data_IF_807450288724
#
_entry.id   IF_807450288724
#
_cell.length_a   1.000
_cell.length_b   1.000
_cell.length_c   1.000
_cell.angle_alpha   90.00
_cell.angle_beta   90.00
_cell.angle_gamma   90.00
#
_symmetry.space_group_name_H-M   'P 1'
#
loop_
_entity.id
_entity.type
_entity.pdbx_description
1 polymer ?
#
# COMPACT_ATOMS: atom_id res chain seq x y z
N UNK A 1 5.25 27.20 8.77
CA UNK A 1 4.48 28.25 8.36
C UNK A 1 2.89 27.84 7.44
N UNK A 2 1.85 27.96 8.28
CA UNK A 2 0.48 27.80 8.16
C UNK A 2 0.04 28.54 6.51
N UNK A 3 0.61 29.26 6.31
CA UNK A 3 -0.02 29.99 5.12
C UNK A 3 0.07 29.26 4.08
N UNK A 4 1.37 28.46 4.03
CA UNK A 4 1.48 27.64 2.70
C UNK A 4 0.46 26.51 2.27
N UNK A 5 -0.41 26.23 3.52
CA UNK A 5 -1.31 25.22 3.16
C UNK A 5 -2.18 25.91 2.20
N UNK A 6 -2.91 27.43 2.45
CA UNK A 6 -3.72 28.19 1.15
C UNK A 6 -3.28 28.38 0.69
N UNK A 7 -1.92 28.53 0.44
CA UNK A 7 -1.33 28.76 -1.49
C UNK A 7 -0.80 27.40 -2.28
N UNK A 8 -1.87 26.11 -1.77
CA UNK A 8 -1.60 25.00 -2.67
C UNK A 8 -3.00 25.55 -4.04
N UNK A 9 -1.86 25.13 -5.14
CA UNK A 9 -2.93 25.49 -6.10
C UNK A 9 -3.43 24.50 -6.42
N UNK A 10 -4.90 25.10 -6.73
CA UNK A 10 -6.21 24.07 -6.79
C UNK A 10 -5.90 23.27 -7.11
N UNK A 11 -5.55 22.86 -8.72
CA UNK A 11 -5.44 21.69 -9.63
C UNK A 11 -4.09 20.95 -8.87
N UNK A 12 -3.29 21.18 -8.09
CA UNK A 12 -2.53 20.54 -7.54
C UNK A 12 -3.28 19.50 -6.06
N UNK A 13 -3.69 20.48 -5.66
CA UNK A 13 -4.46 19.86 -4.41
C UNK A 13 -5.67 18.98 -4.73
N UNK A 14 -5.86 18.75 -6.26
CA UNK A 14 -7.08 18.05 -6.44
C UNK A 14 -6.69 17.08 -7.17
N UNK A 15 -5.00 16.83 -7.46
CA UNK A 15 -4.61 15.56 -7.96
C UNK A 15 -4.08 15.20 -6.57
N UNK A 16 -3.59 16.04 -5.97
CA UNK A 16 -3.16 14.88 -4.88
C UNK A 16 -4.67 14.32 -3.63
N UNK A 17 -5.18 14.99 -3.72
CA UNK A 17 -6.65 14.54 -3.07
C UNK A 17 -7.15 12.98 -3.65
N UNK A 18 -7.16 13.14 -4.92
CA UNK A 18 -7.90 12.39 -5.58
C UNK A 18 -7.14 11.65 -6.91
N UNK A 19 -6.01 11.19 -6.68
CA UNK A 19 -5.06 11.10 -7.72
C UNK A 19 -5.59 9.65 -8.73
N UNK A 20 -5.41 9.91 -9.90
CA UNK A 20 -5.89 9.08 -11.00
C UNK A 20 -5.13 7.83 -10.86
N UNK A 21 -5.39 6.72 -10.45
CA UNK A 21 -4.70 5.21 -10.54
C UNK A 21 -4.83 4.45 -11.75
N UNK A 22 -4.16 4.16 -12.45
CA UNK A 22 -4.03 3.36 -13.69
C UNK A 22 -4.27 2.03 -13.41
N UNK A 23 -3.73 1.18 -14.19
CA UNK A 23 -4.03 -0.22 -14.23
C UNK A 23 -3.39 -0.87 -13.25
N UNK A 24 -4.40 -1.89 -11.92
CA UNK A 24 -2.96 -2.37 -11.16
C UNK A 24 -1.95 -3.36 -12.08
N UNK A 25 -0.60 -3.28 -11.24
CA UNK A 25 0.20 -4.46 -11.44
C UNK A 25 -0.34 -5.50 -10.16
N UNK A 26 -0.39 -6.56 -10.61
CA UNK A 26 -0.52 -7.68 -9.21
C UNK A 26 1.24 -8.09 -9.42
N UNK A 27 1.10 -7.70 -7.73
CA UNK A 27 2.91 -8.58 -7.32
C UNK A 27 2.39 -9.82 -6.17
N UNK A 28 3.40 -10.57 -6.05
CA UNK A 28 3.22 -11.50 -5.23
C UNK A 28 4.29 -11.76 -4.27
N UNK A 29 4.31 -12.08 -3.32
CA UNK A 29 4.55 -12.01 -1.86
C UNK A 29 4.59 -13.32 -1.03
N UNK A 30 5.44 -13.73 -0.21
CA UNK A 30 5.57 -14.40 0.38
C UNK A 30 5.46 -14.19 2.06
N UNK A 31 5.16 -14.13 2.71
CA UNK A 31 5.29 -13.52 4.86
C UNK A 31 4.51 -13.79 5.62
N UNK A 32 4.07 -13.26 6.83
CA UNK A 32 2.99 -13.53 7.08
C UNK A 32 2.47 -12.14 7.80
N UNK A 33 1.54 -12.60 8.80
CA UNK A 33 0.62 -11.57 9.49
C UNK A 33 0.50 -11.09 10.37
N UNK A 34 1.51 -9.39 10.74
CA UNK A 34 1.98 -8.81 11.56
C UNK A 34 0.70 -8.49 12.72
N UNK A 35 -0.43 -8.17 12.11
CA UNK A 35 -1.40 -7.47 13.12
C UNK A 35 -2.88 -7.44 12.08
N UNK A 36 -4.01 -7.59 12.68
CA UNK A 36 -5.25 -7.42 11.79
C UNK A 36 -6.24 -6.58 12.28
N UNK A 37 -6.59 -5.61 11.65
CA UNK A 37 -7.43 -4.35 12.12
C UNK A 37 -9.04 -4.58 11.42
N UNK A 38 -9.33 -5.49 11.98
CA UNK A 38 -11.35 -5.65 11.01
C UNK A 38 -11.76 -4.10 11.22
N UNK A 39 -11.79 -3.49 12.09
CA UNK A 39 -12.51 -2.13 12.15
C UNK A 39 -12.20 -1.66 10.85
N UNK A 40 -11.13 -1.28 10.58
CA UNK A 40 -10.45 -0.44 9.47
C UNK A 40 -10.67 -0.68 8.12
N UNK A 41 -10.48 -2.75 8.11
CA UNK A 41 -10.30 -3.00 7.08
C UNK A 41 -8.91 -3.06 6.43
N UNK A 42 -7.87 -3.31 7.64
CA UNK A 42 -6.70 -3.32 7.39
C UNK A 42 -5.82 -4.24 7.88
N UNK A 43 -4.53 -4.32 7.39
CA UNK A 43 -3.39 -5.60 7.98
C UNK A 43 -2.62 -5.22 7.68
N UNK A 44 -1.41 -5.25 8.73
CA UNK A 44 -0.04 -4.94 8.12
C UNK A 44 0.71 -6.93 8.26
N UNK A 45 1.64 -6.65 7.23
CA UNK A 45 2.31 -7.75 6.61
C UNK A 45 3.80 -7.73 6.98
N UNK A 46 4.36 -8.94 6.78
CA UNK A 46 6.37 -8.15 7.10
C UNK A 46 6.09 -9.54 5.78
N UNK A 47 6.37 -9.63 4.59
CA UNK A 47 7.03 -9.81 3.29
C UNK A 47 8.73 -10.30 3.42
N UNK A 48 8.64 -11.43 2.47
CA UNK A 48 10.02 -11.95 2.59
C UNK A 48 11.06 -11.95 1.11
N UNK A 49 11.87 -11.17 1.06
CA UNK A 49 12.56 -11.25 -0.62
C UNK A 49 14.00 -11.59 -0.23
N UNK A 50 14.05 -12.63 -1.28
CA UNK A 50 15.40 -13.51 -1.46
C UNK A 50 16.73 -12.56 -0.93
N UNK A 51 16.78 -11.57 -1.34
CA UNK A 51 17.94 -10.89 -1.18
C UNK A 51 17.97 -9.76 -0.62
N UNK A 52 17.14 -9.08 -0.45
CA UNK A 52 16.67 -7.97 0.48
C UNK A 52 16.29 -8.47 1.93
N UNK A 53 15.84 -9.43 2.23
CA UNK A 53 15.54 -9.71 3.28
C UNK A 53 14.04 -9.54 3.67
N UNK A 54 13.34 -8.76 4.95
CA UNK A 54 12.28 -8.68 4.93
C UNK A 54 11.66 -7.65 5.15
N UNK A 55 10.25 -7.21 4.43
CA UNK A 55 9.86 -5.87 4.40
C UNK A 55 8.08 -5.56 4.81
N UNK A 56 8.31 -4.20 5.80
CA UNK A 56 7.14 -4.47 6.66
C UNK A 56 6.02 -3.25 5.85
N UNK A 57 5.23 -3.93 5.57
CA UNK A 57 3.66 -3.11 5.07
C UNK A 57 2.66 -2.92 6.14
N UNK A 58 2.49 -1.80 6.37
CA UNK A 58 1.40 -1.50 7.60
C UNK A 58 0.30 -0.37 6.72
N UNK A 59 -0.97 -0.85 7.68
CA UNK A 59 -1.85 -0.55 7.05
C UNK A 59 -2.50 -0.44 5.64
N UNK A 60 -2.56 -1.80 4.77
CA UNK A 60 -2.77 -2.25 4.12
C UNK A 60 -4.16 -2.51 3.57
N UNK A 61 -4.78 -1.79 2.90
CA UNK A 61 -5.90 -1.57 2.67
C UNK A 61 -6.44 -3.29 1.70
N UNK A 62 -7.48 -3.57 2.39
CA UNK A 62 -7.65 -4.98 2.46
C UNK A 62 -9.19 -4.84 1.00
N UNK A 63 -9.13 -6.06 -0.01
CA UNK A 63 -10.02 -6.10 -0.64
C UNK A 63 -11.49 -6.90 0.13
N UNK A 64 -12.50 -6.50 -0.22
CA UNK A 64 -13.31 -6.70 0.53
C UNK A 64 -13.82 -8.34 0.14
N UNK A 65 -13.49 -9.17 -0.86
CA UNK A 65 -13.43 -10.34 -0.80
C UNK A 65 -12.16 -11.19 -0.08
N UNK A 66 -11.68 -10.72 0.91
CA UNK A 66 -11.01 -11.15 1.86
C UNK A 66 -11.82 -10.90 3.35
N UNK A 67 -11.93 -11.86 4.10
CA UNK A 67 -12.39 -12.23 5.46
C UNK A 67 -11.54 -11.73 6.31
N UNK A 68 -11.17 -10.51 6.67
CA UNK A 68 -10.23 -10.49 7.63
C UNK A 68 -10.56 -11.28 9.56
N UNK A 69 -11.49 -11.66 9.94
CA UNK A 69 -11.77 -12.52 10.92
C UNK A 69 -10.98 -13.95 10.56
N UNK A 70 -11.23 -14.32 9.20
CA UNK A 70 -10.15 -15.87 9.08
C UNK A 70 -8.78 -15.58 9.28
N UNK A 71 -8.35 -14.16 9.53
CA UNK A 71 -6.57 -13.99 9.52
C UNK A 71 -6.31 -14.11 11.11
N UNK A 72 -5.03 -14.75 11.18
CA UNK A 72 -4.31 -14.59 12.56
C UNK A 72 -3.01 -14.12 12.32
N UNK A 73 -2.68 -13.36 13.62
CA UNK A 73 -1.38 -12.76 13.10
C UNK A 73 0.10 -14.07 13.25
N UNK A 74 0.49 -13.80 12.71
CA UNK A 74 1.59 -15.08 12.54
C UNK A 74 1.63 -16.14 11.87
N UNK A 75 0.45 -16.11 11.05
CA UNK A 75 0.23 -17.10 10.02
C UNK A 75 1.10 -16.65 8.96
N UNK A 76 1.82 -17.82 8.31
CA UNK A 76 2.57 -17.61 7.18
C UNK A 76 1.02 -17.76 6.01
N UNK A 77 1.89 -16.56 4.75
CA UNK A 77 0.49 -16.83 3.92
C UNK A 77 1.77 -16.41 2.55
N UNK A 78 1.03 -16.54 1.30
CA UNK A 78 1.47 -16.24 0.36
C UNK A 78 0.58 -15.25 -0.22
N UNK A 79 0.95 -14.18 -0.42
CA UNK A 79 -0.28 -12.95 -0.81
C UNK A 79 0.21 -11.89 -2.03
N UNK A 80 -1.22 -12.09 -2.40
CA UNK A 80 -1.34 -10.98 -3.87
C UNK A 80 -1.75 -9.71 -3.61
N UNK A 81 -1.29 -9.07 -4.00
CA UNK A 81 -1.21 -7.10 -4.27
C UNK A 81 -1.64 -6.42 -5.30
N UNK A 82 -2.15 -5.65 -5.16
CA UNK A 82 -2.00 -5.10 -6.30
C UNK A 82 -1.53 -3.27 -6.23
N UNK A 83 -0.61 -3.38 -7.17
CA UNK A 83 0.41 -2.00 -6.84
C UNK A 83 -0.54 -0.89 -7.77
N UNK A 84 -0.68 0.18 -7.28
CA UNK A 84 -1.91 1.48 -8.12
C UNK A 84 -0.78 2.39 -8.13
N UNK A 85 -0.55 2.83 -9.40
CA UNK A 85 0.23 3.99 -9.77
C UNK A 85 -0.36 5.33 -10.28
N UNK A 86 -0.27 5.98 -9.44
CA UNK A 86 -0.62 7.51 -10.19
C UNK A 86 0.38 8.46 -10.36
N UNK A 87 0.53 8.88 -11.47
CA UNK A 87 1.74 9.52 -12.08
C UNK A 87 1.05 11.13 -12.37
N UNK A 88 2.42 12.02 -11.19
CA UNK A 88 1.77 13.37 -11.37
C UNK A 88 2.30 13.86 -12.33
N UNK A 89 1.06 14.92 -12.65
CA UNK A 89 1.27 15.59 -13.90
C UNK A 89 2.50 16.71 -13.33
N UNK A 90 2.93 17.09 -14.57
CA UNK A 90 4.63 17.78 -14.65
C UNK A 90 4.41 19.23 -13.40
N UNK A 91 3.07 19.66 -13.42
CA UNK A 91 2.95 21.41 -12.70
C UNK A 91 2.99 20.72 -11.31
N UNK A 92 2.31 19.85 -10.97
CA UNK A 92 2.36 19.03 -9.63
C UNK A 92 3.30 18.80 -9.32
N UNK A 93 4.13 17.95 -9.99
CA UNK A 93 5.43 17.31 -9.45
C UNK A 93 6.28 18.34 -9.23
N UNK A 94 6.85 19.70 -9.54
CA UNK A 94 7.54 21.33 -10.11
C UNK A 94 6.59 21.46 -8.78
N UNK A 95 5.30 21.64 -8.55
CA UNK A 95 4.97 22.16 -6.93
C UNK A 95 5.31 21.73 -5.78
N UNK A 96 5.81 19.98 -5.64
CA UNK A 96 6.32 19.72 -4.51
C UNK A 96 7.90 19.88 -4.87
N UNK A 97 8.47 19.81 -6.02
CA UNK A 97 9.60 20.48 -5.74
C UNK A 97 10.39 21.30 -5.13
N UNK A 98 9.80 22.37 -5.43
CA UNK A 98 9.78 23.46 -4.54
C UNK A 98 9.62 23.72 -3.56
N UNK A 99 8.64 22.48 -2.43
CA UNK A 99 8.11 22.49 -1.24
C UNK A 99 9.55 21.73 -0.90
N UNK A 100 10.77 21.31 -1.58
CA UNK A 100 11.45 20.10 -1.07
C UNK A 100 10.98 18.96 -0.69
N UNK A 101 9.92 18.29 -1.76
CA UNK A 101 9.39 17.31 -1.86
C UNK A 101 10.08 16.67 -3.27
N UNK A 102 10.92 15.44 -3.51
CA UNK A 102 11.07 14.95 -4.61
C UNK A 102 10.11 13.52 -5.07
N UNK A 103 8.99 13.88 -5.93
CA UNK A 103 8.20 12.79 -6.15
C UNK A 103 7.13 13.05 -7.35
N UNK A 104 7.45 12.16 -7.97
CA UNK A 104 6.85 12.49 -9.46
C UNK A 104 5.52 11.28 -9.56
N UNK A 105 5.26 10.28 -8.84
CA UNK A 105 4.16 9.50 -8.44
C UNK A 105 3.52 9.26 -7.25
N UNK A 106 2.23 8.68 -7.20
CA UNK A 106 1.67 8.06 -5.79
C UNK A 106 1.23 6.46 -5.93
N UNK A 107 2.28 5.87 -4.89
CA UNK A 107 2.11 3.89 -4.93
C UNK A 107 0.96 4.07 -3.92
N UNK A 108 0.06 3.00 -4.11
CA UNK A 108 -0.95 2.60 -2.94
C UNK A 108 -0.76 1.11 -3.11
N UNK A 109 -0.32 0.28 -2.50
CA UNK A 109 -0.83 -1.33 -1.84
C UNK A 109 -2.46 -1.13 -1.65
N UNK A 110 -2.52 -2.73 -2.07
CA UNK A 110 -3.86 -3.08 -1.33
C UNK A 110 -3.35 -4.68 -1.70
N UNK A 111 -3.80 -5.14 -0.32
CA UNK A 111 -3.87 -6.62 -0.55
C UNK A 111 -5.28 -7.23 -1.07
N UNK A 112 -4.85 -8.22 -1.84
CA UNK A 112 -6.32 -8.52 -2.97
C UNK A 112 -6.41 -9.93 -2.85
N UNK A 113 -5.78 -10.62 -2.57
CA UNK A 113 -5.40 -11.98 -1.91
C UNK A 113 -4.52 -12.55 -0.64
N UNK A 114 -5.28 -13.70 0.14
CA UNK A 114 -4.55 -14.26 0.75
C UNK A 114 -4.22 -15.73 0.76
N UNK A 115 -3.08 -16.44 0.52
CA UNK A 115 -3.40 -17.79 0.72
C UNK A 115 -2.32 -18.05 1.96
N UNK A 116 -3.11 -18.61 2.90
CA UNK A 116 -2.76 -19.47 3.87
C UNK A 116 -1.85 -20.80 3.63
N UNK A 117 -0.40 -20.79 3.94
CA UNK A 117 0.34 -22.31 4.01
C UNK A 117 0.15 -22.67 4.99
N UNK A 118 -0.71 -24.07 4.50
CA UNK A 118 -0.53 -25.50 5.88
C UNK A 118 0.83 -25.17 6.69
N UNK A 119 0.84 -24.66 7.86
CA UNK A 119 1.72 -25.01 9.13
C UNK A 119 2.28 -26.24 9.28
N UNK A 120 1.11 -27.14 9.00
CA UNK A 120 1.48 -28.64 9.61
C UNK A 120 2.54 -28.91 8.68
N UNK A 121 2.75 -29.04 7.78
CA UNK A 121 3.64 -29.47 6.35
C UNK A 121 4.94 -29.02 7.15
N UNK A 122 5.10 -27.41 8.29
CA UNK A 122 6.42 -27.56 8.34
C UNK A 122 6.85 -27.54 10.02
N UNK A 123 5.84 -28.53 10.44
CA UNK A 123 6.15 -28.82 11.94
C UNK A 123 6.63 -30.74 12.11
#
# INVERSE_FOLDING_TARGET
>A
MVKKQNDIPEDVNKELESPKFGKPTELTASGYILDVNEKDNKVDIQTYEPVSGATILEGLSVSKKIKLGDLEKGIVCEFKLDELKATLSKKTAEYLKEQGITMSAIIKLELKEVKIIDEHETA
#
